data_IF_978007183269
#
_entry.id   IF_978007183269
#
_cell.length_a   1.000
_cell.length_b   1.000
_cell.length_c   1.000
_cell.angle_alpha   90.00
_cell.angle_beta   90.00
_cell.angle_gamma   90.00
#
_symmetry.space_group_name_H-M   'P 1'
#
loop_
_entity.id
_entity.type
_entity.pdbx_description
1 polymer ?
#
# COMPACT_ATOMS: atom_id res chain seq x y z
N UNK A 1 -28.92 19.18 -1.70
CA UNK A 1 -28.42 19.68 -0.39
C UNK A 1 -26.44 20.07 -0.65
N UNK A 2 -25.94 21.45 -0.89
CA UNK A 2 -24.92 21.63 -0.97
C UNK A 2 -24.60 21.37 0.19
N UNK A 3 -23.40 20.29 0.45
CA UNK A 3 -23.10 20.29 1.95
C UNK A 3 -21.54 21.23 1.80
N UNK A 4 -21.27 22.37 2.05
CA UNK A 4 -20.15 23.30 1.57
C UNK A 4 -19.65 22.93 3.21
N UNK A 5 -18.43 22.02 2.82
CA UNK A 5 -17.36 21.36 3.82
C UNK A 5 -16.91 23.55 4.20
N UNK A 6 -16.84 23.35 5.87
CA UNK A 6 -15.71 24.26 6.26
C UNK A 6 -14.49 24.43 5.76
N UNK A 7 -13.67 25.54 5.60
CA UNK A 7 -12.50 26.08 5.35
C UNK A 7 -11.53 25.44 6.50
N UNK A 8 -11.94 24.96 7.69
CA UNK A 8 -10.84 24.31 8.95
C UNK A 8 -11.04 22.84 8.34
N UNK A 9 -12.06 22.12 8.10
CA UNK A 9 -12.34 20.80 7.57
C UNK A 9 -11.56 20.63 6.49
N UNK A 10 -11.86 21.10 4.88
CA UNK A 10 -10.93 21.42 4.05
C UNK A 10 -9.53 21.38 4.06
N UNK A 11 -8.55 22.49 5.26
CA UNK A 11 -7.43 22.26 5.71
C UNK A 11 -6.85 20.78 6.19
N UNK A 12 -7.49 20.48 7.04
CA UNK A 12 -7.83 19.07 8.08
C UNK A 12 -7.24 17.73 6.78
N UNK A 13 -8.52 18.18 6.11
CA UNK A 13 -8.76 16.97 5.19
C UNK A 13 -7.19 16.43 3.82
N UNK A 14 -6.40 17.35 4.13
CA UNK A 14 -5.01 17.31 3.12
C UNK A 14 -4.20 16.42 3.77
N UNK A 15 -4.28 16.49 5.21
CA UNK A 15 -3.30 15.67 5.83
C UNK A 15 -3.96 14.26 6.10
N UNK A 16 -5.15 13.69 6.23
CA UNK A 16 -5.12 12.53 5.87
C UNK A 16 -4.68 10.88 5.21
N UNK A 17 -4.75 11.50 4.08
CA UNK A 17 -4.11 10.61 2.77
C UNK A 17 -2.45 10.91 3.26
N UNK A 18 -1.53 11.46 3.74
CA UNK A 18 -0.22 11.28 3.77
C UNK A 18 0.03 11.04 5.02
N UNK A 19 -0.82 10.65 6.00
CA UNK A 19 -0.42 10.29 7.21
C UNK A 19 -1.06 8.52 7.14
N UNK A 20 -1.92 8.52 6.27
CA UNK A 20 -2.02 6.88 6.07
C UNK A 20 -1.46 6.48 5.32
N UNK A 21 -1.05 7.26 4.05
CA UNK A 21 0.61 6.38 3.16
C UNK A 21 1.64 6.46 4.20
N UNK A 22 1.98 6.89 5.18
CA UNK A 22 3.09 6.50 6.22
C UNK A 22 2.84 5.39 6.62
N UNK A 23 1.69 5.30 7.25
CA UNK A 23 1.12 3.74 8.07
C UNK A 23 1.31 2.48 6.76
N UNK A 24 0.60 3.31 6.06
CA UNK A 24 0.50 1.89 5.09
C UNK A 24 1.77 1.39 4.35
N UNK A 25 3.08 2.49 4.18
CA UNK A 25 3.83 2.18 4.15
C UNK A 25 4.62 1.29 4.86
N UNK A 26 4.81 1.64 6.60
CA UNK A 26 5.31 0.69 7.43
C UNK A 26 4.71 -0.80 7.49
N UNK A 27 3.37 -0.89 7.15
CA UNK A 27 3.07 -2.27 7.03
C UNK A 27 3.40 -2.63 5.70
N UNK A 28 3.37 -1.74 4.90
CA UNK A 28 3.93 -3.15 3.69
C UNK A 28 5.15 -3.62 3.84
N UNK A 29 6.13 -2.46 4.51
CA UNK A 29 7.73 -3.32 4.77
C UNK A 29 7.65 -4.24 5.98
N UNK A 30 6.81 -4.44 6.59
CA UNK A 30 5.92 -5.37 7.72
C UNK A 30 5.59 -6.68 6.91
N UNK A 31 4.54 -6.66 5.52
CA UNK A 31 4.30 -7.51 4.80
C UNK A 31 5.54 -8.17 3.98
N UNK A 32 6.42 -7.33 3.73
CA UNK A 32 7.41 -7.75 3.09
C UNK A 32 8.06 -8.49 4.01
N UNK A 33 8.51 -8.50 4.87
CA UNK A 33 9.00 -9.28 5.90
C UNK A 33 8.48 -10.69 6.30
N UNK A 34 6.65 -10.67 6.97
CA UNK A 34 6.33 -11.49 6.69
C UNK A 34 6.53 -12.44 5.81
N UNK A 35 6.71 -11.72 4.48
CA UNK A 35 6.91 -12.83 3.47
C UNK A 35 7.93 -13.35 3.06
N UNK A 36 8.84 -12.79 3.30
CA UNK A 36 10.39 -13.60 3.65
C UNK A 36 10.48 -14.74 4.91
N UNK A 37 10.19 -13.97 5.72
CA UNK A 37 9.86 -15.68 6.94
C UNK A 37 9.25 -16.37 6.06
N UNK A 38 7.87 -15.92 5.46
CA UNK A 38 7.53 -17.53 4.68
C UNK A 38 8.24 -18.38 4.08
N UNK A 39 9.10 -17.34 2.93
CA UNK A 39 10.27 -18.09 2.26
C UNK A 39 11.12 -18.49 2.94
N UNK A 40 11.58 -18.57 4.04
CA UNK A 40 12.57 -18.57 4.80
C UNK A 40 11.93 -20.11 5.52
N UNK A 41 10.69 -20.34 6.19
CA UNK A 41 9.79 -21.39 6.80
C UNK A 41 9.56 -22.59 5.55
N UNK A 42 9.80 -22.19 4.11
CA UNK A 42 9.42 -23.27 3.05
C UNK A 42 10.71 -23.84 3.05
N UNK A 43 12.25 -23.23 3.06
CA UNK A 43 13.47 -24.12 2.98
C UNK A 43 14.63 -24.31 3.81
N UNK A 44 13.36 -24.21 4.97
CA UNK A 44 13.75 -24.61 6.77
C UNK A 44 13.74 -26.14 6.73
N UNK A 45 14.59 -26.96 7.13
CA UNK A 45 14.28 -28.59 7.62
C UNK A 45 14.62 -28.43 9.60
N UNK A 46 14.45 -29.79 9.56
CA UNK A 46 14.65 -30.22 11.26
C UNK A 46 13.41 -29.49 12.44
N UNK A 47 14.52 -29.12 13.41
CA UNK A 47 13.87 -27.86 14.27
C UNK A 47 13.81 -26.78 14.04
N UNK A 48 14.99 -25.90 12.82
CA UNK A 48 14.31 -25.10 12.56
C UNK A 48 13.07 -24.48 12.04
N UNK A 49 12.62 -26.09 11.17
CA UNK A 49 11.23 -25.46 10.65
C UNK A 49 10.12 -25.85 11.36
N UNK A 50 10.35 -26.49 12.64
CA UNK A 50 9.43 -26.81 13.45
C UNK A 50 8.83 -25.01 14.16
N UNK A 51 10.09 -24.88 14.78
CA UNK A 51 10.02 -23.58 15.21
C UNK A 51 9.68 -22.59 14.55
N UNK A 52 9.99 -22.01 13.39
CA UNK A 52 9.33 -21.31 12.44
C UNK A 52 7.80 -21.54 11.78
N UNK A 53 7.30 -22.86 12.07
CA UNK A 53 5.64 -22.81 11.62
C UNK A 53 5.09 -22.19 12.92
N UNK A 54 5.49 -22.13 13.86
CA UNK A 54 4.76 -21.76 15.43
C UNK A 54 4.56 -19.99 14.86
N UNK A 55 5.29 -19.37 14.17
CA UNK A 55 4.99 -17.88 13.58
C UNK A 55 4.40 -18.01 12.84
N UNK A 56 3.65 -18.85 12.27
CA UNK A 56 2.07 -18.61 11.30
C UNK A 56 2.40 -17.93 10.54
N UNK A 57 3.77 -17.82 9.86
CA UNK A 57 3.84 -16.41 9.10
C UNK A 57 2.68 -16.33 7.57
N UNK A 58 2.20 -17.35 7.05
CA UNK A 58 1.83 -17.31 6.19
C UNK A 58 -0.04 -16.62 6.42
N UNK A 59 -0.16 -17.04 7.61
CA UNK A 59 -1.70 -16.39 8.16
C UNK A 59 -1.65 -14.42 8.18
N UNK A 60 -0.37 -14.09 9.15
CA UNK A 60 0.16 -12.78 9.53
C UNK A 60 0.12 -12.10 7.86
N UNK A 61 0.51 -12.84 7.11
CA UNK A 61 0.97 -12.24 5.81
C UNK A 61 -0.32 -11.94 5.14
N UNK A 62 -0.82 -13.07 4.81
CA UNK A 62 -2.51 -12.46 4.30
C UNK A 62 -3.24 -11.64 4.91
N UNK A 63 -3.31 -11.63 6.03
CA UNK A 63 -4.22 -10.85 7.15
C UNK A 63 -3.41 -9.65 6.69
N UNK A 64 -2.43 -9.10 6.75
CA UNK A 64 -1.80 -7.66 6.58
C UNK A 64 -1.78 -7.67 4.68
N UNK A 65 -1.76 -8.47 4.19
CA UNK A 65 -2.30 -8.29 2.67
C UNK A 65 -3.53 -7.70 2.75
N UNK A 66 -4.59 -8.68 2.99
CA UNK A 66 -5.76 -8.03 3.44
C UNK A 66 -5.79 -6.71 3.42
N UNK A 67 -5.31 -6.17 4.76
CA UNK A 67 -5.71 -4.86 4.81
C UNK A 67 -4.89 -4.04 4.12
N UNK A 68 -3.67 -3.66 3.54
CA UNK A 68 -2.78 -3.35 2.65
C UNK A 68 -3.81 -3.16 1.59
N UNK A 69 -4.52 -3.95 0.69
CA UNK A 69 -5.01 -4.24 -0.15
C UNK A 69 -6.23 -2.93 -0.24
N UNK A 70 -6.83 -3.07 0.92
CA UNK A 70 -8.11 -2.41 1.38
C UNK A 70 -7.81 -1.00 1.72
N UNK A 71 -6.96 -0.66 2.58
CA UNK A 71 -6.49 0.63 2.77
C UNK A 71 -5.83 1.29 1.50
N UNK A 72 -5.17 0.91 0.84
CA UNK A 72 -4.11 1.25 -0.16
C UNK A 72 -5.31 1.73 -1.14
N UNK A 73 -5.93 1.09 -1.79
CA UNK A 73 -7.29 1.40 -2.59
C UNK A 73 -8.34 2.51 -1.80
N UNK A 74 -8.73 2.49 -0.93
CA UNK A 74 -9.57 3.69 -0.10
C UNK A 74 -8.66 4.50 -0.15
N UNK A 75 -7.46 4.54 0.23
CA UNK A 75 -7.01 5.82 0.47
C UNK A 75 -6.49 6.44 -0.86
N UNK A 76 -6.27 5.50 -2.08
CA UNK A 76 -6.06 6.28 -3.60
C UNK A 76 -7.49 6.76 -3.68
N UNK A 77 -8.59 6.51 -3.32
CA UNK A 77 -9.61 6.75 -3.88
C UNK A 77 -10.01 8.51 -3.32
N UNK A 78 -9.51 7.86 -1.81
CA UNK A 78 -9.82 9.36 -0.73
C UNK A 78 -9.01 10.51 -0.93
N UNK A 79 -7.57 10.09 -1.72
CA UNK A 79 -6.63 11.33 -1.36
C UNK A 79 -7.11 11.88 -2.82
N UNK A 80 -7.39 11.33 -4.16
CA UNK A 80 -8.50 11.93 -4.88
C UNK A 80 -9.65 12.99 -5.05
N UNK A 81 -10.07 11.66 -3.83
CA UNK A 81 -11.41 12.67 -3.11
C UNK A 81 -11.43 14.69 -2.69
N UNK A 82 -10.48 14.19 -1.81
CA UNK A 82 -10.31 15.46 -0.92
C UNK A 82 -9.28 16.53 -1.95
N UNK A 83 -8.62 15.65 -3.04
CA UNK A 83 -7.94 16.59 -4.05
C UNK A 83 -8.96 17.17 -4.90
N UNK A 84 -10.23 16.78 -5.18
CA UNK A 84 -11.16 17.53 -6.10
C UNK A 84 -12.19 18.04 -5.23
N UNK A 85 -12.16 18.06 -3.93
CA UNK A 85 -13.41 18.52 -3.09
C UNK A 85 -12.43 20.07 -3.05
N UNK A 86 -11.03 20.15 -2.61
CA UNK A 86 -10.64 21.31 -2.46
C UNK A 86 -10.03 21.86 -3.69
N UNK A 87 -10.32 21.56 -4.43
CA UNK A 87 -9.23 22.24 -5.74
C UNK A 87 -10.47 21.97 -6.79
N UNK A 88 -11.89 21.51 -7.02
CA UNK A 88 -12.50 21.61 -8.30
C UNK A 88 -12.13 20.73 -9.33
N UNK A 89 -11.09 20.15 -9.34
CA UNK A 89 -10.05 19.25 -10.33
C UNK A 89 -9.14 17.77 -9.77
N UNK A 90 -8.56 17.20 -10.41
CA UNK A 90 -8.01 15.88 -9.82
C UNK A 90 -6.52 17.50 -10.69
N UNK A 91 -5.34 16.54 -9.92
CA UNK A 91 -4.28 17.35 -10.91
C UNK A 91 -3.28 15.96 -11.23
N UNK A 92 -3.11 15.85 -12.31
CA UNK A 92 -2.76 14.88 -13.53
C UNK A 92 -1.18 14.97 -13.29
N UNK A 93 -0.01 14.68 -12.35
CA UNK A 93 0.63 14.46 -12.51
C UNK A 93 1.49 13.21 -11.92
N UNK A 94 3.06 12.93 -11.89
CA UNK A 94 3.53 11.69 -12.13
C UNK A 94 3.38 10.86 -10.18
N UNK A 95 2.61 11.47 -9.29
CA UNK A 95 2.60 11.39 -8.09
C UNK A 95 1.36 10.34 -8.32
N UNK A 96 0.18 11.27 -8.53
CA UNK A 96 -1.11 10.68 -9.07
C UNK A 96 -1.15 9.35 -10.19
N UNK A 97 -0.33 9.23 -10.96
CA UNK A 97 0.23 8.58 -11.67
C UNK A 97 0.40 6.98 -11.27
N UNK A 98 1.35 7.43 -10.56
CA UNK A 98 1.99 6.63 -10.04
C UNK A 98 1.07 5.64 -8.75
N UNK A 99 0.71 6.60 -8.41
CA UNK A 99 -0.50 5.94 -6.85
C UNK A 99 -1.73 5.17 -7.69
N UNK A 100 -2.30 5.38 -8.55
CA UNK A 100 -2.96 4.53 -9.50
C UNK A 100 -2.59 3.54 -9.95
N UNK A 101 -1.40 3.77 -10.41
CA UNK A 101 -0.23 2.04 -11.33
C UNK A 101 -0.63 1.21 -9.87
N UNK A 102 0.18 1.85 -8.79
CA UNK A 102 0.29 0.64 -7.75
C UNK A 102 -0.72 0.17 -6.95
N UNK A 103 -2.51 1.20 -7.20
CA UNK A 103 -3.76 0.76 -6.78
C UNK A 103 -3.57 -0.57 -8.12
N UNK A 104 -3.67 -0.85 -9.01
CA UNK A 104 -3.74 -1.34 -9.82
C UNK A 104 -2.71 -2.92 -9.60
N UNK A 105 -1.33 -2.59 -9.32
CA UNK A 105 -0.56 -3.62 -9.45
C UNK A 105 -1.03 -4.26 -7.50
N UNK A 106 -1.29 -3.86 -6.56
CA UNK A 106 -1.58 -4.62 -5.55
C UNK A 106 -2.84 -5.11 -5.81
N UNK A 107 -3.84 -4.69 -6.55
CA UNK A 107 -5.00 -6.14 -6.86
C UNK A 107 -5.01 -6.98 -7.65
N UNK A 108 -4.19 -7.11 -8.59
CA UNK A 108 -3.24 -8.07 -9.35
C UNK A 108 -2.58 -8.87 -8.71
N UNK A 109 -1.65 -8.11 -7.68
CA UNK A 109 -0.60 -9.31 -6.40
C UNK A 109 -1.94 -9.74 -5.61
N UNK A 110 -2.84 -9.35 -5.07
CA UNK A 110 -4.00 -9.78 -4.56
C UNK A 110 -4.53 -10.92 -5.17
N UNK A 111 -4.83 -10.93 -6.52
CA UNK A 111 -5.46 -12.01 -7.33
C UNK A 111 -4.43 -13.20 -7.61
N UNK A 112 -3.03 -13.24 -6.96
CA UNK A 112 -2.19 -14.53 -7.18
C UNK A 112 -2.52 -15.47 -6.37
N UNK A 113 -2.89 -14.74 -5.32
CA UNK A 113 -3.11 -15.57 -4.05
C UNK A 113 -3.70 -17.55 -4.01
N UNK A 114 -4.81 -17.86 -5.04
CA UNK A 114 -5.34 -18.47 -5.08
C UNK A 114 -4.40 -19.39 -6.24
N UNK A 115 -3.81 -19.04 -6.81
CA UNK A 115 -2.61 -19.88 -7.93
C UNK A 115 -1.53 -20.37 -6.76
N UNK A 116 -1.24 -19.28 -6.46
CA UNK A 116 0.14 -19.17 -5.11
C UNK A 116 -0.25 -20.45 -3.87
N UNK A 117 -1.46 -20.40 -3.29
CA UNK A 117 -2.23 -21.68 -2.62
C UNK A 117 -2.52 -22.69 -3.19
N UNK A 118 -2.50 -22.93 -4.25
CA UNK A 118 -2.67 -24.44 -5.71
C UNK A 118 -0.95 -24.68 -5.34
N UNK A 119 -0.13 -24.16 -4.60
CA UNK A 119 1.16 -23.87 -5.14
C UNK A 119 2.34 -23.83 -6.42
N UNK A 120 1.46 -23.18 -7.43
CA UNK A 120 2.06 -22.11 -8.70
C UNK A 120 3.05 -21.27 -8.23
N UNK A 121 4.12 -21.86 -8.90
CA UNK A 121 5.68 -21.32 -8.66
C UNK A 121 5.74 -20.04 -9.53
N UNK A 122 4.90 -20.07 -10.58
CA UNK A 122 5.18 -18.46 -11.70
C UNK A 122 4.30 -17.82 -11.04
N UNK A 123 3.08 -17.81 -10.29
CA UNK A 123 2.09 -16.70 -9.75
C UNK A 123 2.97 -16.15 -8.16
N UNK A 124 4.06 -16.96 -7.93
CA UNK A 124 4.75 -16.83 -6.29
C UNK A 124 5.78 -15.59 -7.04
N UNK A 125 6.31 -16.20 -7.93
CA UNK A 125 7.22 -14.93 -8.18
C UNK A 125 7.27 -13.84 -8.57
N UNK A 126 5.83 -14.22 -9.69
CA UNK A 126 5.43 -12.51 -9.98
C UNK A 126 4.49 -12.02 -8.92
N UNK A 127 3.69 -12.66 -7.65
CA UNK A 127 3.58 -11.76 -6.90
C UNK A 127 4.89 -10.97 -6.07
N UNK A 128 6.14 -12.07 -5.73
CA UNK A 128 6.83 -11.45 -5.22
C UNK A 128 7.56 -10.17 -5.94
N UNK A 129 7.63 -10.58 -7.37
CA UNK A 129 8.17 -9.12 -8.56
C UNK A 129 7.33 -8.24 -8.16
N UNK A 130 5.97 -8.32 -8.55
CA UNK A 130 5.24 -7.09 -8.37
C UNK A 130 5.05 -5.98 -6.75
N UNK A 131 5.25 -7.14 -5.77
CA UNK A 131 5.06 -6.17 -4.60
C UNK A 131 6.70 -5.70 -4.24
N UNK A 132 7.68 -6.00 -4.86
CA UNK A 132 8.62 -5.19 -4.42
C UNK A 132 9.29 -3.77 -5.42
N UNK A 133 8.46 -3.85 -6.45
CA UNK A 133 8.02 -2.91 -7.35
C UNK A 133 6.98 -1.73 -7.03
N UNK A 134 6.24 -2.13 -5.90
CA UNK A 134 5.23 -1.65 -5.36
C UNK A 134 5.78 -0.89 -4.16
N UNK A 135 6.81 -1.67 -3.26
CA UNK A 135 7.91 -1.39 -2.41
C UNK A 135 8.42 0.16 -2.97
N UNK A 136 9.25 0.03 -4.28
CA UNK A 136 10.17 0.61 -4.66
C UNK A 136 9.57 2.16 -4.66
N UNK A 137 8.22 1.78 -5.65
CA UNK A 137 7.18 2.99 -6.09
C UNK A 137 6.66 3.85 -4.63
N UNK A 138 6.19 2.96 -2.94
CA UNK A 138 5.51 3.73 -2.70
C UNK A 138 7.17 4.55 -1.76
N UNK A 139 7.95 3.98 -1.70
CA UNK A 139 8.75 4.77 -1.23
C UNK A 139 9.35 6.01 -1.69
N UNK A 140 9.21 5.89 -3.28
CA UNK A 140 9.44 7.14 -3.82
C UNK A 140 8.09 7.72 -3.91
N UNK A 141 6.71 7.49 -3.73
CA UNK A 141 5.57 8.05 -3.22
C UNK A 141 5.91 8.85 -2.08
N UNK A 142 6.39 8.24 -1.16
CA UNK A 142 6.57 8.95 0.19
C UNK A 142 6.99 10.47 0.25
N UNK A 143 8.56 10.33 -0.61
CA UNK A 143 9.02 11.23 -1.09
C UNK A 143 8.32 12.95 -1.90
N UNK A 144 7.83 12.45 -2.80
CA UNK A 144 6.73 13.13 -3.75
C UNK A 144 5.16 13.56 -2.57
N UNK A 145 4.84 12.79 -1.86
CA UNK A 145 3.92 13.27 -1.19
C UNK A 145 4.03 14.48 -0.53
N UNK A 146 5.46 14.40 0.35
CA UNK A 146 5.67 15.45 1.08
C UNK A 146 6.07 16.45 0.39
N UNK A 147 6.84 16.33 -0.70
CA UNK A 147 7.01 17.96 -1.43
C UNK A 147 5.85 18.44 -2.32
N UNK A 148 4.47 17.88 -2.12
CA UNK A 148 3.35 17.90 -2.55
C UNK A 148 2.71 19.11 -1.20
N UNK A 149 2.74 18.12 0.27
CA UNK A 149 2.36 18.83 1.71
C UNK A 149 3.31 20.01 1.46
N UNK A 150 4.50 20.11 1.10
CA UNK A 150 5.56 21.53 1.75
C UNK A 150 4.55 22.18 0.68
N UNK A 151 4.19 22.06 -0.35
CA UNK A 151 3.92 22.85 -1.70
C UNK A 151 2.47 23.43 -0.90
N UNK A 152 1.39 22.64 -0.51
CA UNK A 152 0.09 22.92 -0.01
C UNK A 152 0.94 24.05 1.22
N UNK A 153 1.64 23.75 2.46
CA UNK A 153 1.93 24.86 3.04
C UNK A 153 2.96 26.33 2.61
N UNK A 154 3.35 26.26 1.82
CA UNK A 154 4.32 27.25 1.23
C UNK A 154 3.32 28.23 0.61
N UNK A 155 2.26 27.64 0.16
CA UNK A 155 1.63 28.49 -0.60
C UNK A 155 0.23 28.36 -0.16
N UNK A 156 -0.17 28.17 0.98
CA UNK A 156 -1.44 28.48 1.94
C UNK A 156 -1.42 29.53 2.96
#
# INVERSE_FOLDING_TARGET
MNLELSASTKYWLNFFHPLMMWVLLALSLYAAYLGLQLQRTRNAQGEQKKELIKGRYNVRHYQIGSILLALMVTGAIGGMAVTYINNGKLFVGPHLLAGLGMTGLIAFSAALSPYMQKGANWARVSHILINFVILGLFTWQAITGVQIVQRILTQA
#
